data_IF_537719126343
#
_entry.id   IF_537719126343
#
_cell.length_a   1.000
_cell.length_b   1.000
_cell.length_c   1.000
_cell.angle_alpha   90.00
_cell.angle_beta   90.00
_cell.angle_gamma   90.00
#
_symmetry.space_group_name_H-M   'P 1'
#
loop_
_entity.id
_entity.type
_entity.pdbx_description
1 polymer ?
#
# COMPACT_ATOMS: atom_id res chain seq x y z
N UNK A 1 -7.88 33.89 19.54
CA UNK A 1 -8.01 32.40 19.12
C UNK A 1 -6.31 31.78 18.89
N UNK A 2 -6.08 30.58 19.29
CA UNK A 2 -5.33 29.70 18.80
C UNK A 2 -5.12 29.48 17.20
N UNK A 3 -3.89 29.69 16.48
CA UNK A 3 -4.36 29.61 15.29
C UNK A 3 -4.69 28.01 14.84
N UNK A 4 -5.70 27.97 14.08
CA UNK A 4 -5.91 26.13 13.48
C UNK A 4 -5.34 26.23 11.86
N UNK A 5 -4.47 25.42 11.81
CA UNK A 5 -4.36 25.10 10.09
C UNK A 5 -4.74 23.76 9.63
N UNK A 6 -5.16 23.84 8.34
CA UNK A 6 -5.67 23.00 8.14
C UNK A 6 -5.18 21.83 6.46
N UNK A 7 -4.33 21.24 6.69
CA UNK A 7 -3.29 20.15 5.72
C UNK A 7 -4.00 19.43 5.03
N UNK A 8 -3.74 19.17 3.94
CA UNK A 8 -4.12 17.89 3.13
C UNK A 8 -2.87 17.40 2.19
N UNK A 9 -2.80 16.00 2.39
CA UNK A 9 -2.10 15.33 1.92
C UNK A 9 -2.55 13.67 1.77
N UNK A 10 -2.06 13.38 0.40
CA UNK A 10 -1.97 11.70 0.26
C UNK A 10 -1.54 10.59 1.44
N UNK A 11 -2.46 9.95 1.96
CA UNK A 11 -1.39 9.27 2.63
C UNK A 11 -1.28 7.34 1.73
N UNK A 12 -0.66 6.57 1.33
CA UNK A 12 -0.47 5.26 1.27
C UNK A 12 -1.07 4.31 2.14
N UNK A 13 -2.40 3.41 2.05
CA UNK A 13 -3.33 3.02 2.94
C UNK A 13 -2.62 2.18 3.60
N UNK A 14 -0.93 1.23 3.02
CA UNK A 14 -0.24 0.55 3.44
C UNK A 14 0.75 0.96 4.45
N UNK A 15 0.88 2.93 4.51
CA UNK A 15 1.51 3.16 5.32
C UNK A 15 0.73 3.90 6.34
N UNK A 16 -0.46 3.52 6.82
CA UNK A 16 -1.36 4.33 7.24
C UNK A 16 -1.92 3.58 8.91
N UNK A 17 -1.29 2.73 9.10
CA UNK A 17 -1.50 1.77 10.07
C UNK A 17 -0.17 2.40 11.06
N UNK A 18 -0.77 3.04 12.11
CA UNK A 18 -0.04 3.64 13.65
C UNK A 18 0.10 5.05 12.69
N UNK A 19 -0.27 5.57 11.67
CA UNK A 19 0.29 6.67 11.30
C UNK A 19 -0.41 8.04 12.49
N UNK A 20 -1.46 7.94 12.74
CA UNK A 20 -2.65 8.39 13.98
C UNK A 20 -1.71 9.05 15.69
N UNK A 21 -1.01 7.96 15.97
CA UNK A 21 -0.26 7.90 17.09
C UNK A 21 1.38 8.26 16.60
N UNK A 22 1.80 8.11 15.57
CA UNK A 22 2.90 8.95 15.12
C UNK A 22 2.90 10.19 15.13
N UNK A 23 2.30 10.53 14.22
CA UNK A 23 1.23 11.92 14.28
C UNK A 23 1.52 12.60 15.19
N UNK A 24 0.72 11.89 16.04
CA UNK A 24 0.37 13.11 17.20
C UNK A 24 1.70 12.91 18.54
N UNK A 25 2.54 12.16 18.43
CA UNK A 25 3.88 11.84 18.75
C UNK A 25 4.99 12.88 18.41
N UNK A 26 4.78 13.20 17.28
CA UNK A 26 5.67 14.55 16.40
C UNK A 26 5.40 15.73 16.62
N UNK A 27 4.03 15.84 17.12
CA UNK A 27 3.62 16.77 17.22
C UNK A 27 2.71 17.19 18.70
N UNK A 28 3.30 16.88 19.39
CA UNK A 28 3.11 16.92 20.79
C UNK A 28 1.38 17.16 21.41
N UNK A 29 1.28 16.07 20.31
CA UNK A 29 -0.62 15.97 20.47
C UNK A 29 -1.14 16.98 19.73
N UNK A 30 -1.00 17.73 19.28
CA UNK A 30 -1.25 19.24 18.30
C UNK A 30 -2.12 18.87 17.03
N UNK A 31 -1.66 17.94 16.45
CA UNK A 31 -2.45 17.21 15.20
C UNK A 31 -3.33 16.15 15.61
N UNK A 32 -4.34 16.89 14.88
CA UNK A 32 -5.65 15.90 14.84
C UNK A 32 -5.94 15.09 13.13
N UNK A 33 -5.45 13.98 12.70
CA UNK A 33 -5.72 13.48 11.41
C UNK A 33 -7.30 12.85 10.88
N UNK A 34 -7.55 13.32 9.85
CA UNK A 34 -8.89 13.05 9.77
C UNK A 34 -9.02 12.30 8.22
N UNK A 35 -8.82 11.02 8.09
CA UNK A 35 -8.07 10.00 7.03
C UNK A 35 -9.32 9.65 6.16
N UNK A 36 -9.51 9.93 4.74
CA UNK A 36 -10.57 9.40 4.15
C UNK A 36 -10.32 8.59 2.67
N UNK A 37 -10.86 7.37 2.32
CA UNK A 37 -10.86 7.06 0.69
C UNK A 37 -10.32 7.79 0.28
N UNK A 38 -9.69 8.20 -0.97
CA UNK A 38 -9.83 9.23 -2.16
C UNK A 38 -9.12 8.47 -3.73
N UNK A 39 -8.26 8.06 -3.56
CA UNK A 39 -8.22 7.07 -4.83
C UNK A 39 -7.19 5.95 -5.19
N UNK A 40 -7.51 5.34 -6.14
CA UNK A 40 -6.66 4.30 -5.99
C UNK A 40 -5.29 4.39 -7.10
N UNK A 41 -4.12 4.66 -6.57
CA UNK A 41 -2.67 4.81 -7.14
C UNK A 41 -2.09 3.61 -8.01
N UNK A 42 -1.27 3.75 -9.15
CA UNK A 42 -0.43 2.86 -9.44
C UNK A 42 0.71 3.08 -8.99
N UNK A 43 1.48 1.64 -8.03
CA UNK A 43 2.57 1.63 -7.45
C UNK A 43 3.49 1.25 -8.73
N UNK A 44 4.49 2.42 -8.15
CA UNK A 44 5.61 1.75 -9.54
C UNK A 44 6.56 0.58 -8.85
N UNK A 45 6.98 -0.24 -9.85
CA UNK A 45 7.33 -1.49 -10.04
C UNK A 45 6.95 -2.55 -10.76
N UNK A 46 7.44 -3.79 -10.96
CA UNK A 46 6.43 -4.90 -11.85
C UNK A 46 6.45 -5.74 -10.66
N UNK A 47 5.54 -6.64 -10.60
CA UNK A 47 5.09 -7.91 -10.31
C UNK A 47 6.18 -9.13 -10.60
N UNK A 48 6.35 -9.01 -11.61
CA UNK A 48 7.91 -9.73 -12.64
C UNK A 48 9.11 -9.58 -12.67
N UNK A 49 9.45 -8.51 -11.61
CA UNK A 49 11.03 -8.29 -11.53
C UNK A 49 10.87 -8.37 -10.32
N UNK A 50 12.23 -8.95 -9.72
CA UNK A 50 12.77 -8.78 -8.45
C UNK A 50 12.57 -7.79 -7.90
N UNK A 51 11.66 -7.58 -6.51
CA UNK A 51 11.45 -6.35 -5.93
C UNK A 51 10.22 -6.36 -4.97
N UNK A 52 10.13 -5.58 -4.09
CA UNK A 52 9.31 -5.37 -2.96
C UNK A 52 8.06 -5.55 -3.64
N UNK A 53 7.70 -5.06 -4.70
CA UNK A 53 6.35 -5.72 -5.16
C UNK A 53 5.84 -7.02 -5.33
N UNK A 54 6.81 -7.79 -6.15
CA UNK A 54 7.11 -9.21 -6.30
C UNK A 54 6.95 -10.04 -4.50
N UNK A 55 7.58 -9.59 -3.65
CA UNK A 55 7.58 -10.06 -2.64
C UNK A 55 6.46 -9.64 -1.95
N UNK A 56 5.81 -8.88 -1.82
CA UNK A 56 4.15 -8.35 -1.58
C UNK A 56 3.33 -9.38 -2.58
N UNK A 57 3.62 -9.42 -3.81
CA UNK A 57 1.97 -10.36 -4.52
C UNK A 57 2.68 -11.53 -3.90
N UNK A 58 3.94 -12.27 -3.90
CA UNK A 58 4.36 -13.57 -3.57
C UNK A 58 3.61 -14.20 -2.34
N UNK A 59 3.68 -13.42 -1.27
CA UNK A 59 3.21 -13.55 0.18
C UNK A 59 1.50 -13.50 -0.07
N UNK A 60 1.41 -13.01 -0.63
CA UNK A 60 -0.46 -12.73 -0.72
C UNK A 60 -0.95 -13.83 -1.27
N UNK A 61 -0.41 -14.24 -2.71
CA UNK A 61 -0.62 -15.46 -3.13
C UNK A 61 -0.37 -16.98 -2.11
N UNK A 62 0.63 -16.97 -1.83
CA UNK A 62 0.87 -18.05 -0.72
C UNK A 62 -0.01 -18.01 0.28
N UNK A 63 -0.60 -17.04 0.99
CA UNK A 63 -1.54 -16.77 2.26
C UNK A 63 -2.93 -17.27 1.58
N UNK A 64 -3.24 -16.99 0.29
CA UNK A 64 -4.19 -17.41 0.02
C UNK A 64 -4.59 -18.75 -0.77
N UNK A 65 -3.17 -19.82 -0.75
CA UNK A 65 -3.15 -21.27 -1.08
C UNK A 65 -3.06 -20.94 -2.64
N UNK A 66 -2.37 -20.21 -3.33
CA UNK A 66 -2.20 -20.15 -4.90
C UNK A 66 -1.00 -20.86 -4.62
N UNK A 67 -0.41 -21.58 -6.03
CA UNK A 67 0.63 -21.83 -6.68
C UNK A 67 1.80 -20.80 -6.52
N UNK A 68 3.23 -20.49 -6.15
CA UNK A 68 3.81 -20.12 -5.98
C UNK A 68 4.38 -19.59 -7.41
N UNK A 69 4.91 -18.56 -7.11
CA UNK A 69 5.01 -16.99 -8.20
C UNK A 69 4.10 -17.14 -9.48
N UNK A 70 4.26 -16.05 -10.04
CA UNK A 70 2.86 -15.74 -11.16
C UNK A 70 3.03 -16.65 -12.10
N UNK A 71 1.93 -17.05 -12.74
CA UNK A 71 1.16 -17.87 -13.66
C UNK A 71 2.32 -17.71 -14.92
N UNK A 72 2.86 -18.44 -15.72
CA UNK A 72 3.66 -18.46 -16.77
C UNK A 72 2.60 -18.09 -18.25
N UNK A 73 3.00 -17.73 -19.01
CA UNK A 73 1.77 -17.25 -20.10
C UNK A 73 1.43 -18.77 -20.83
N UNK A 74 2.29 -19.42 -20.99
CA UNK A 74 2.12 -20.97 -21.51
C UNK A 74 1.09 -21.80 -20.40
N UNK A 75 0.94 -21.67 -18.85
CA UNK A 75 -0.28 -21.74 -18.73
C UNK A 75 -2.40 -21.65 -19.60
N UNK A 76 -1.76 -20.71 -20.31
CA UNK A 76 -3.27 -20.24 -20.52
C UNK A 76 -2.77 -19.80 -21.91
N UNK A 77 -2.15 -20.27 -22.85
CA UNK A 77 -1.69 -20.65 -24.48
C UNK A 77 -1.97 -22.06 -24.77
N UNK A 78 -2.91 -22.15 -25.37
CA UNK A 78 -3.40 -23.83 -25.94
C UNK A 78 -2.31 -23.75 -26.79
N UNK A 79 -1.50 -24.87 -27.87
CA UNK A 79 -0.66 -25.42 -28.35
C UNK A 79 -1.38 -26.20 -29.23
N UNK A 80 -1.78 -25.44 -30.45
CA UNK A 80 -2.29 -26.17 -31.61
C UNK A 80 -1.35 -27.68 -32.21
#
# INVERSE_FOLDING_TARGET
GTPIYNIKAYLPVTESFGFTSELRAQTSGQAFPQCVFDHWSVVQGSPLEPGKIADQVAAIRKRKGLKDGIPDLDNFVDKL
#
